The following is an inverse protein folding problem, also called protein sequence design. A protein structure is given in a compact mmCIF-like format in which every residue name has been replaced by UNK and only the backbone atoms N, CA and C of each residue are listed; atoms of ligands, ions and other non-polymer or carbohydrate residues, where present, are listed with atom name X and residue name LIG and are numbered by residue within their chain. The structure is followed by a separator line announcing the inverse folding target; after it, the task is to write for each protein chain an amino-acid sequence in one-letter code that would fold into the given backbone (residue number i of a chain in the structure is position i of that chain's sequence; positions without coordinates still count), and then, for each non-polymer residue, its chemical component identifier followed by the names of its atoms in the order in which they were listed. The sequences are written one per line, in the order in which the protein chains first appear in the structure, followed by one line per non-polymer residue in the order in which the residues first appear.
data_IF_013945797539
#
_entry.id   IF_013945797539
#
_cell.length_a   1.000
_cell.length_b   1.000
_cell.length_c   1.000
_cell.angle_alpha   90.00
_cell.angle_beta   90.00
_cell.angle_gamma   90.00
#
_symmetry.space_group_name_H-M   'P 1'
#
loop_
_entity.id
_entity.type
_entity.pdbx_description
1 polymer ?
#
# COMPACT_ATOMS: atom_id res chain seq x y z
N UNK A 1 7.47 -8.22 8.09
CA UNK A 1 6.62 -8.06 9.30
C UNK A 1 5.21 -8.62 9.10
N UNK A 2 4.26 -9.57 9.88
CA UNK A 2 3.40 -9.82 9.71
C UNK A 2 2.41 -8.74 10.30
N UNK A 3 0.59 -9.02 10.32
CA UNK A 3 0.00 -8.24 10.50
C UNK A 3 0.11 -8.37 12.10
N UNK A 4 -0.56 -6.87 12.99
CA UNK A 4 0.20 -6.68 14.31
C UNK A 4 -0.98 -5.91 14.64
N UNK A 5 -1.59 -6.14 16.07
CA UNK A 5 -2.06 -5.83 16.81
C UNK A 5 -3.52 -6.41 17.03
N UNK A 6 -4.15 -6.46 18.15
CA UNK A 6 -5.60 -7.25 18.54
C UNK A 6 -6.71 -5.95 18.81
N UNK A 7 -7.56 -5.55 18.36
CA UNK A 7 -8.47 -3.83 18.07
C UNK A 7 -8.84 -4.08 19.79
N UNK A 8 -8.96 -5.10 20.52
CA UNK A 8 -9.43 -5.00 22.14
C UNK A 8 -8.04 -4.94 23.01
N UNK A 9 -7.10 -5.24 22.48
CA UNK A 9 -5.63 -5.15 23.33
C UNK A 9 -5.54 -3.87 23.14
N UNK A 10 -5.27 -3.16 24.61
CA UNK A 10 -5.06 -1.74 24.80
C UNK A 10 -3.65 -1.52 25.58
N UNK A 11 -2.80 -1.05 25.75
CA UNK A 11 -2.16 -0.71 26.67
C UNK A 11 -2.50 0.17 27.88
N UNK A 12 -2.22 0.01 28.92
CA UNK A 12 -2.33 1.18 30.08
C UNK A 12 -2.60 2.86 29.59
N UNK A 13 -2.21 3.62 28.37
CA UNK A 13 -2.39 4.78 27.97
C UNK A 13 -3.33 4.53 27.29
N UNK A 14 -4.28 3.47 26.67
CA UNK A 14 -4.73 3.62 25.84
C UNK A 14 -4.87 2.82 24.45
N UNK A 15 -3.51 3.31 24.16
CA UNK A 15 -2.77 2.99 22.61
C UNK A 15 -3.08 1.33 22.64
N UNK A 16 -3.33 1.00 21.17
CA UNK A 16 -3.23 -0.64 20.76
C UNK A 16 -2.19 -1.17 21.38
N UNK A 17 -2.37 -2.43 21.34
CA UNK A 17 -1.09 -3.30 21.81
C UNK A 17 -0.44 -3.81 20.04
N UNK A 18 0.42 -3.69 20.57
CA UNK A 18 1.58 -3.59 18.85
C UNK A 18 1.19 -2.64 17.72
N UNK A 19 0.67 -1.32 18.31
CA UNK A 19 0.87 0.05 17.42
C UNK A 19 2.47 0.36 17.24
N UNK A 20 3.06 0.12 18.70
CA UNK A 20 4.15 0.43 19.05
C UNK A 20 5.84 -0.35 18.15
N UNK A 21 5.11 -1.68 17.95
CA UNK A 21 6.07 -2.32 17.07
C UNK A 21 6.37 -1.51 15.62
N UNK A 22 4.74 -0.91 15.10
CA UNK A 22 4.91 -0.51 13.50
C UNK A 22 5.40 0.82 13.48
N UNK A 23 4.59 1.80 14.81
CA UNK A 23 5.45 3.39 14.73
C UNK A 23 6.62 3.08 15.18
N UNK A 24 7.36 2.17 16.04
CA UNK A 24 8.55 2.20 16.46
C UNK A 24 9.39 1.79 15.26
N UNK A 25 9.02 0.97 14.13
CA UNK A 25 10.18 0.86 13.50
C UNK A 25 9.95 2.25 12.49
N UNK A 26 8.82 2.00 11.84
CA UNK A 26 8.60 3.60 10.69
C UNK A 26 9.51 4.56 11.38
N UNK A 27 9.34 5.27 12.67
CA UNK A 27 10.26 6.32 12.73
C UNK A 27 11.44 6.00 13.15
N UNK A 28 12.01 5.01 14.08
CA UNK A 28 13.13 4.53 14.55
C UNK A 28 14.18 4.05 13.36
N UNK A 29 13.45 3.73 12.34
CA UNK A 29 14.22 3.66 11.23
C UNK A 29 14.34 4.42 9.62
N UNK A 30 12.97 5.71 10.33
CA UNK A 30 13.02 6.73 9.15
C UNK A 30 12.06 6.16 7.84
N UNK A 31 11.33 5.28 7.75
CA UNK A 31 10.75 4.78 6.96
C UNK A 31 9.54 5.75 6.45
N UNK A 32 9.71 6.85 5.48
CA UNK A 32 9.25 8.02 5.05
C UNK A 32 8.29 7.31 4.15
N UNK A 33 8.37 6.58 3.48
CA UNK A 33 7.51 6.28 2.15
C UNK A 33 6.72 4.85 2.09
N UNK A 34 5.80 5.13 2.46
CA UNK A 34 4.95 3.82 2.44
C UNK A 34 4.40 3.59 0.97
N UNK A 35 4.60 2.73 0.35
CA UNK A 35 4.44 1.76 -1.11
C UNK A 35 3.73 0.69 -0.70
N UNK A 36 2.56 1.28 -1.63
CA UNK A 36 1.55 0.39 -1.54
C UNK A 36 0.85 0.30 -3.80
N UNK A 37 1.30 -0.78 -3.61
CA UNK A 37 0.42 -0.77 -5.43
C UNK A 37 -0.42 -1.71 -4.97
N UNK A 38 -1.46 -1.05 -6.04
CA UNK A 38 -3.00 -2.00 -6.40
C UNK A 38 -3.04 -2.29 -8.09
N UNK A 39 -2.69 -3.58 -7.69
CA UNK A 39 -2.79 -4.06 -9.09
C UNK A 39 -4.19 -5.49 -9.09
N UNK A 40 -4.73 -5.60 -10.09
CA UNK A 40 -5.93 -6.73 -10.14
C UNK A 40 -5.35 -7.73 -10.89
N UNK A 41 -5.27 -8.49 -10.15
CA UNK A 41 -4.94 -9.63 -11.12
C UNK A 41 -5.75 -10.24 -11.74
N UNK A 42 -5.46 -11.24 -12.99
CA UNK A 42 -6.41 -12.36 -13.40
C UNK A 42 -7.08 -12.88 -12.50
N UNK A 43 -8.29 -12.92 -12.94
CA UNK A 43 -9.84 -13.83 -12.39
C UNK A 43 -9.95 -13.59 -10.48
N UNK A 44 -9.11 -12.35 -10.45
CA UNK A 44 -9.79 -11.75 -9.13
C UNK A 44 -10.98 -11.12 -9.34
N UNK A 45 -11.90 -11.47 -8.36
CA UNK A 45 -13.57 -10.54 -8.25
C UNK A 45 -13.34 -9.89 -7.39
N UNK A 46 -14.89 -9.23 -7.32
CA UNK A 46 -14.49 -8.33 -6.44
C UNK A 46 -15.90 -8.24 -5.74
N UNK A 47 -15.98 -8.48 -4.25
CA UNK A 47 -17.32 -9.04 -3.43
C UNK A 47 -18.10 -7.40 -3.65
N UNK A 48 -19.22 -7.40 -4.22
CA UNK A 48 -20.18 -6.50 -4.35
C UNK A 48 -21.76 -6.83 -3.63
N UNK A 49 -21.82 -6.14 -3.02
CA UNK A 49 -23.37 -6.84 -2.53
C UNK A 49 -23.47 -8.58 -1.88
N UNK A 50 -22.36 -8.92 -1.46
CA UNK A 50 -22.19 -10.29 -0.66
C UNK A 50 -22.69 -11.41 -2.41
N UNK A 51 -22.21 -11.11 -3.51
CA UNK A 51 -22.23 -11.10 -4.56
C UNK A 51 -20.40 -11.50 -5.07
N UNK A 52 -19.93 -11.89 -6.08
CA UNK A 52 -18.48 -11.86 -6.63
C UNK A 52 -18.91 -11.54 -8.40
N UNK A 53 -17.91 -10.46 -8.12
CA UNK A 53 -18.26 -9.65 -9.88
C UNK A 53 -17.12 -9.31 -9.82
N UNK A 54 -16.71 -9.15 -11.62
CA UNK A 54 -15.90 -8.34 -12.48
C UNK A 54 -16.13 -7.44 -12.62
N UNK A 55 -16.15 -5.84 -11.61
CA UNK A 55 -15.97 -5.15 -11.51
C UNK A 55 -15.63 -4.17 -12.04
N UNK A 56 -13.81 -3.99 -12.59
CA UNK A 56 -12.81 -3.65 -13.00
C UNK A 56 -12.42 -5.09 -13.69
N UNK A 57 -11.65 -4.18 -14.63
CA UNK A 57 -10.22 -5.16 -15.66
C UNK A 57 -9.06 -5.28 -15.17
N UNK A 58 -8.42 -6.66 -15.25
CA UNK A 58 -6.62 -6.76 -14.68
C UNK A 58 -6.43 -5.36 -15.17
N UNK A 59 -6.68 -5.53 -16.90
CA UNK A 59 -5.34 -4.39 -17.45
C UNK A 59 -5.60 -2.75 -17.29
N UNK A 60 -6.89 -2.52 -16.67
CA UNK A 60 -6.99 -1.34 -15.82
C UNK A 60 -6.88 -1.15 -15.15
N UNK A 61 -6.19 -1.94 -13.53
CA UNK A 61 -5.86 -1.69 -12.13
C UNK A 61 -4.48 -1.93 -11.88
N UNK A 62 -3.08 -1.37 -12.34
CA UNK A 62 -1.78 -1.23 -12.13
C UNK A 62 -1.60 0.30 -11.85
N UNK A 63 -1.47 0.76 -10.24
CA UNK A 63 -1.35 1.96 -9.77
C UNK A 63 -0.25 1.66 -8.25
N UNK A 64 0.11 2.85 -8.19
CA UNK A 64 0.75 2.93 -6.85
C UNK A 64 0.35 4.04 -5.78
N UNK A 65 -0.20 4.23 -4.78
CA UNK A 65 0.15 4.79 -4.04
C UNK A 65 1.36 4.90 -3.20
N UNK A 66 1.62 6.36 -3.41
CA UNK A 66 3.29 6.39 -2.10
C UNK A 66 2.61 7.42 -0.92
N UNK A 67 2.08 6.87 0.31
CA UNK A 67 1.84 8.04 1.22
C UNK A 67 3.38 8.42 1.76
N UNK A 68 3.02 9.51 2.05
CA UNK A 68 3.83 10.16 3.55
C UNK A 68 3.80 9.41 4.69
N UNK A 69 4.78 8.99 5.28
CA UNK A 69 4.93 7.77 6.81
C UNK A 69 5.36 8.41 8.45
N UNK A 70 5.66 9.26 8.21
CA UNK A 70 6.60 10.05 9.19
C UNK A 70 5.96 10.81 10.08
N UNK A 71 5.29 11.75 9.58
CA UNK A 71 5.05 13.20 10.01
C UNK A 71 2.87 13.27 9.27
N UNK A 72 2.08 14.11 9.55
CA UNK A 72 1.14 13.98 9.12
C UNK A 72 0.05 14.47 10.00
N UNK A 73 -1.07 14.02 10.28
CA UNK A 73 -2.22 13.55 11.53
C UNK A 73 -1.54 13.17 12.55
N UNK A 74 -0.39 11.79 12.02
CA UNK A 74 -0.64 10.80 13.26
C UNK A 74 0.55 11.17 13.42
N UNK A 75 1.01 12.02 13.67
CA UNK A 75 2.37 12.56 14.81
C UNK A 75 1.95 12.53 16.27
N UNK A 76 3.02 12.40 17.12
CA UNK A 76 2.45 12.73 18.70
C UNK A 76 2.46 13.47 19.55
N UNK A 77 2.27 15.02 18.50
CA UNK A 77 2.11 15.94 18.67
C UNK A 77 0.24 16.35 19.05
N UNK A 78 -0.15 15.81 20.04
CA UNK A 78 -1.47 15.54 20.57
C UNK A 78 -1.36 15.99 21.96
N UNK A 79 -2.70 16.52 22.56
CA UNK A 79 -3.23 16.30 24.11
C UNK A 79 -4.34 16.25 24.05
N UNK A 80 -4.65 15.57 25.40
CA UNK A 80 -6.44 15.99 26.33
C UNK A 80 -6.04 16.72 27.34
N UNK A 81 -7.32 17.38 27.55
CA UNK A 81 -7.38 18.42 28.79
C UNK A 81 -9.01 17.13 29.41
N UNK A 82 -8.41 16.52 30.53
CA UNK A 82 -9.40 16.34 30.95
C UNK A 82 -9.84 17.08 32.76
N UNK A 83 -10.60 17.67 32.87
CA UNK A 83 -11.34 18.07 34.31
C UNK A 83 -12.71 17.26 35.14
N UNK A 84 -12.11 17.17 36.16
CA UNK A 84 -13.07 15.91 36.93
C UNK A 84 -13.38 14.29 36.60
N UNK A 85 -12.25 13.82 35.73
CA UNK A 85 -12.76 12.82 35.54
C UNK A 85 -13.35 12.52 34.03
N UNK A 86 -13.49 13.70 33.39
CA UNK A 86 -14.10 13.77 32.22
C UNK A 86 -13.18 14.52 31.33
N UNK A 87 -13.29 13.62 29.87
CA UNK A 87 -12.41 14.67 28.83
C UNK A 87 -12.97 15.72 28.24
N UNK A 88 -12.70 16.90 28.17
CA UNK A 88 -13.17 17.72 28.01
C UNK A 88 -12.57 18.57 26.29
N UNK A 89 -11.68 18.18 26.36
CA UNK A 89 -10.62 18.54 24.72
C UNK A 89 -9.84 18.05 24.41
N UNK A 90 -9.72 17.35 22.95
CA UNK A 90 -9.00 16.38 22.17
C UNK A 90 -8.20 17.43 21.10
N UNK A 91 -6.94 17.54 21.36
CA UNK A 91 -5.95 17.84 20.47
C UNK A 91 -5.08 17.37 19.53
N UNK A 92 -5.62 16.97 18.21
CA UNK A 92 -4.57 16.46 17.24
C UNK A 92 -3.68 17.24 16.17
N UNK A 93 -2.68 17.85 16.25
CA UNK A 93 -1.54 18.44 15.24
C UNK A 93 -1.57 17.96 14.00
N UNK A 94 -1.67 18.26 13.08
CA UNK A 94 -1.39 17.79 11.76
C UNK A 94 0.14 18.86 11.19
N UNK A 95 0.74 18.10 11.15
CA UNK A 95 2.08 18.35 10.75
C UNK A 95 2.69 18.17 9.34
N UNK A 96 2.89 19.24 8.23
CA UNK A 96 3.63 19.22 6.72
C UNK A 96 4.57 19.90 7.39
N UNK A 97 6.01 18.76 6.98
CA UNK A 97 7.38 19.92 7.00
C UNK A 97 7.42 19.68 5.26
N UNK A 98 8.58 20.98 5.02
CA UNK A 98 8.83 20.73 3.81
C UNK A 98 10.41 19.30 2.98
N UNK A 99 10.66 19.04 4.37
CA UNK A 99 11.49 17.99 4.30
C UNK A 99 10.69 16.57 4.02
N UNK A 100 9.89 16.51 5.33
CA UNK A 100 8.91 15.37 4.90
C UNK A 100 8.28 15.15 3.47
N UNK A 101 7.64 15.99 3.13
CA UNK A 101 6.66 16.14 1.50
C UNK A 101 7.95 16.17 0.39
N UNK A 102 9.26 16.67 0.45
CA UNK A 102 9.85 16.73 -0.68
C UNK A 102 10.43 15.20 -0.93
N UNK A 103 11.06 14.62 0.33
CA UNK A 103 11.98 13.24 0.32
C UNK A 103 10.85 12.27 -0.15
N UNK A 104 9.26 12.25 -0.43
CA UNK A 104 8.34 11.39 -0.25
C UNK A 104 7.80 11.56 -1.68
N UNK A 105 7.78 12.77 -2.37
CA UNK A 105 7.28 12.99 -3.40
C UNK A 105 8.35 13.01 -4.47
N UNK A 106 9.74 13.25 -4.56
CA UNK A 106 11.01 12.92 -5.16
C UNK A 106 11.04 10.96 -4.94
N UNK A 107 10.46 10.47 -3.94
CA UNK A 107 10.79 9.06 -4.45
C UNK A 107 9.26 8.56 -5.42
N UNK A 108 8.23 9.17 -4.93
CA UNK A 108 7.44 9.20 -6.41
C UNK A 108 7.44 9.26 -7.38
N UNK A 109 8.39 10.29 -7.85
CA UNK A 109 9.00 10.59 -9.43
C UNK A 109 10.10 9.57 -9.73
N UNK A 110 10.80 8.95 -8.98
CA UNK A 110 11.82 8.12 -8.77
C UNK A 110 11.11 6.79 -9.77
N UNK A 111 10.10 6.34 -8.41
CA UNK A 111 9.16 5.14 -8.97
C UNK A 111 8.59 5.34 -10.30
N UNK A 112 7.61 6.60 -10.29
CA UNK A 112 7.05 6.21 -11.99
C UNK A 112 8.07 6.27 -12.64
N UNK A 113 9.66 6.82 -13.33
CA UNK A 113 10.09 6.60 -13.89
C UNK A 113 10.57 4.78 -14.36
N UNK A 114 10.05 3.92 -13.21
CA UNK A 114 10.58 2.71 -13.37
C UNK A 114 9.30 1.55 -13.43
N UNK A 115 8.07 2.24 -13.84
CA UNK A 115 6.94 2.33 -14.11
C UNK A 115 6.56 1.82 -16.11
N UNK A 116 5.72 1.27 -16.27
CA UNK A 116 5.63 1.54 -17.47
C UNK A 116 4.39 2.66 -17.51
N UNK A 117 4.08 3.27 -16.64
CA UNK A 117 2.56 4.52 -17.32
C UNK A 117 1.72 3.60 -15.98
N UNK A 118 0.90 4.86 -16.53
CA UNK A 118 -0.85 4.57 -16.17
C UNK A 118 -1.18 3.78 -17.39
N UNK A 119 -2.34 2.68 -16.67
CA UNK A 119 -2.90 1.59 -17.87
C UNK A 119 -3.63 1.79 -19.08
N UNK A 120 -4.19 2.95 -18.46
CA UNK A 120 -4.85 3.94 -19.86
C UNK A 120 -4.67 4.49 -20.81
N UNK A 121 -3.01 5.22 -20.85
CA UNK A 121 -2.53 5.65 -21.85
C UNK A 121 -1.08 5.74 -22.23
N UNK A 122 -0.37 4.74 -20.84
CA UNK A 122 0.97 4.31 -20.82
C UNK A 122 1.84 5.34 -20.30
N UNK A 123 1.37 7.15 -19.78
CA UNK A 123 1.94 7.98 -19.78
C UNK A 123 3.02 7.54 -18.18
N UNK A 124 4.20 7.74 -18.00
CA UNK A 124 4.42 8.23 -16.45
C UNK A 124 3.57 9.38 -15.94
N UNK A 125 3.31 9.25 -14.79
CA UNK A 125 2.34 9.89 -13.91
C UNK A 125 2.85 9.97 -12.46
N UNK A 126 2.70 11.41 -12.17
CA UNK A 126 2.69 11.39 -10.76
C UNK A 126 1.75 12.34 -10.37
N UNK A 127 0.39 11.67 -9.64
CA UNK A 127 -0.68 12.90 -9.16
C UNK A 127 -0.09 12.91 -7.68
N UNK A 128 -0.15 14.37 -7.28
CA UNK A 128 -0.20 15.18 -6.41
C UNK A 128 -1.65 14.84 -5.71
N UNK A 129 -1.77 14.13 -4.53
CA UNK A 129 -3.50 13.96 -3.49
C UNK A 129 -2.83 15.08 -2.44
N UNK A 130 -4.05 15.91 -2.80
CA UNK A 130 -3.85 16.99 -1.03
C UNK A 130 -5.31 17.48 -0.80
N UNK A 131 -5.62 18.30 0.01
CA UNK A 131 -6.17 18.86 0.48
C UNK A 131 -6.14 20.74 0.28
N UNK A 132 -5.33 21.00 -0.20
CA UNK A 132 -4.83 22.47 -0.59
C UNK A 132 -5.87 23.42 -0.93
N UNK A 133 -6.80 23.29 -0.95
CA UNK A 133 -8.35 24.18 -1.06
C UNK A 133 -8.57 24.73 0.18
N UNK A 134 -8.33 23.96 1.21
CA UNK A 134 -8.27 24.27 2.71
C UNK A 134 -7.67 24.43 3.50
N UNK A 135 -6.95 23.69 3.63
CA UNK A 135 -5.76 23.58 4.50
C UNK A 135 -4.31 24.15 4.06
N UNK A 136 -3.47 24.92 4.79
CA UNK A 136 -2.35 25.78 4.87
C UNK A 136 -1.19 24.49 4.50
N UNK A 137 -0.92 23.37 5.16
CA UNK A 137 -0.33 22.18 5.21
C UNK A 137 0.00 21.76 3.77
N UNK A 138 -1.36 21.61 3.17
CA UNK A 138 -1.84 20.66 1.70
C UNK A 138 -1.18 21.73 0.51
N UNK A 139 -1.21 23.08 0.81
CA UNK A 139 -0.69 24.35 0.08
C UNK A 139 1.01 24.13 0.06
N UNK A 140 1.60 24.06 1.51
CA UNK A 140 2.97 23.65 1.22
C UNK A 140 3.21 22.28 1.05
N UNK A 141 2.29 21.35 0.65
CA UNK A 141 2.73 20.03 -0.22
C UNK A 141 2.95 20.27 -1.78
N UNK A 142 1.81 20.74 -2.06
CA UNK A 142 1.78 21.23 -3.64
C UNK A 142 2.46 21.64 -3.75
N UNK A 143 3.43 22.76 -3.26
CA UNK A 143 4.06 23.77 -3.49
C UNK A 143 5.37 22.99 -3.47
N UNK A 144 5.87 22.15 -2.62
CA UNK A 144 6.60 21.37 -2.97
C UNK A 144 7.08 20.23 -3.83
N UNK A 145 5.32 19.78 -4.14
CA UNK A 145 5.50 18.99 -5.08
C UNK A 145 6.00 19.34 -7.09
N UNK A 146 5.46 20.86 -6.66
CA UNK A 146 5.72 21.49 -8.25
C UNK A 146 7.20 22.14 -8.44
N UNK A 147 7.77 22.47 -6.79
CA UNK A 147 8.89 22.23 -7.30
C UNK A 147 10.01 21.17 -7.41
N UNK A 148 9.59 19.87 -6.86
CA UNK A 148 10.29 18.75 -7.53
C UNK A 148 9.91 18.21 -8.37
N UNK A 149 8.35 18.33 -9.00
CA UNK A 149 8.30 17.75 -10.22
C UNK A 149 8.78 18.79 -11.47
N UNK A 150 9.22 19.82 -10.86
CA UNK A 150 9.98 20.63 -12.15
C UNK A 150 11.81 20.04 -12.45
N UNK A 151 12.00 19.21 -11.82
CA UNK A 151 12.85 18.59 -11.96
C UNK A 151 12.95 17.28 -12.64
N UNK A 152 11.51 16.83 -13.27
CA UNK A 152 11.07 15.58 -13.85
C UNK A 152 10.75 15.60 -15.14
N UNK A 153 11.20 16.02 -16.27
CA UNK A 153 10.41 16.64 -17.38
C UNK A 153 9.59 15.73 -17.99
N UNK A 154 10.52 14.66 -18.12
CA UNK A 154 9.55 13.16 -18.85
C UNK A 154 8.36 12.71 -18.22
N UNK A 155 8.05 13.30 -16.64
CA UNK A 155 7.11 12.56 -15.95
C UNK A 155 6.47 13.65 -15.65
N UNK A 156 4.54 13.13 -16.49
CA UNK A 156 3.44 13.87 -16.21
C UNK A 156 3.01 14.24 -14.89
N UNK A 157 2.32 15.32 -14.83
CA UNK A 157 2.27 16.49 -13.53
C UNK A 157 0.48 16.21 -13.94
N UNK A 158 0.30 15.89 -12.40
CA UNK A 158 -1.65 15.81 -11.97
C UNK A 158 -1.58 16.12 -10.77
N UNK A 159 -3.01 16.44 -10.50
CA UNK A 159 -3.19 16.85 -9.51
C UNK A 159 -5.23 16.65 -8.95
N UNK A 160 -4.95 16.17 -7.90
CA UNK A 160 -6.52 15.80 -7.34
C UNK A 160 -6.77 16.46 -5.89
N UNK A 161 -7.44 16.73 -5.75
CA UNK A 161 -8.09 16.86 -4.09
C UNK A 161 -8.65 15.81 -3.65
N UNK A 162 -8.26 14.98 -2.31
CA UNK A 162 -8.44 14.08 -1.88
C UNK A 162 -9.77 13.08 -2.38
N UNK A 163 -10.82 13.85 -1.58
CA UNK A 163 -12.45 13.59 -2.09
C UNK A 163 -12.61 13.74 -3.83
N UNK A 164 -11.86 14.01 -4.19
CA UNK A 164 -12.40 14.31 -5.80
C UNK A 164 -11.14 12.79 -6.81
N UNK A 165 -9.83 12.70 -5.81
CA UNK A 165 -9.12 11.47 -6.14
C UNK A 165 -9.92 10.15 -5.70
N UNK A 166 -10.03 9.70 -4.78
CA UNK A 166 -11.04 8.72 -4.00
C UNK A 166 -12.63 8.28 -5.06
N UNK A 167 -13.24 9.04 -5.49
CA UNK A 167 -14.00 9.33 -6.62
C UNK A 167 -13.54 8.71 -8.31
N UNK A 168 -12.51 9.30 -8.44
CA UNK A 168 -11.73 8.87 -10.08
C UNK A 168 -11.33 7.47 -9.78
N UNK A 169 -10.87 7.37 -8.84
CA UNK A 169 -10.17 5.91 -8.16
C UNK A 169 -10.96 4.63 -8.44
N UNK A 170 -12.19 4.90 -8.20
CA UNK A 170 -13.28 4.26 -8.27
C UNK A 170 -14.03 3.96 -9.91
N UNK A 171 -13.88 5.49 -10.44
CA UNK A 171 -14.58 5.59 -11.78
C UNK A 171 -13.58 4.71 -12.72
N UNK A 172 -12.57 5.10 -12.55
CA UNK A 172 -11.60 5.50 -14.08
C UNK A 172 -10.06 4.76 -13.37
N UNK A 173 -9.76 4.17 -12.84
CA UNK A 173 -8.42 3.65 -11.85
C UNK A 173 -6.94 3.63 -12.72
N UNK A 174 -7.12 3.41 -14.20
CA UNK A 174 -6.46 3.27 -15.39
C UNK A 174 -5.52 5.11 -15.70
N UNK A 175 -6.68 5.87 -15.13
CA UNK A 175 -5.99 7.16 -15.74
C UNK A 175 -4.58 7.07 -14.66
N UNK A 176 -4.52 6.56 -14.02
CA UNK A 176 -3.60 6.74 -12.94
C UNK A 176 -2.31 5.99 -12.69
N UNK A 177 -0.90 6.24 -12.88
CA UNK A 177 0.55 5.46 -12.20
C UNK A 177 1.03 5.44 -10.76
N UNK A 178 1.17 6.40 -10.15
CA UNK A 178 1.61 6.86 -8.89
C UNK A 178 1.06 8.04 -8.57
N UNK A 179 0.48 7.96 -7.48
CA UNK A 179 0.11 8.71 -6.83
C UNK A 179 0.42 9.03 -5.29
N UNK A 180 1.04 10.51 -5.08
CA UNK A 180 1.81 10.84 -3.54
C UNK A 180 0.83 11.70 -2.72
N UNK A 181 0.54 11.13 -1.37
CA UNK A 181 -0.44 11.75 -0.66
C UNK A 181 0.47 12.53 0.86
N UNK A 182 0.19 12.85 1.36
CA UNK A 182 0.18 13.22 3.26
C UNK A 182 -0.12 12.10 3.42
N UNK A 183 0.00 11.81 4.68
CA UNK A 183 0.23 10.67 5.45
C UNK A 183 -1.32 10.28 5.51
N UNK A 184 -2.79 10.96 6.25
CA UNK A 184 -3.93 10.86 6.38
C UNK A 184 -4.33 10.10 4.91
N UNK A 185 -4.44 11.06 4.12
CA UNK A 185 -5.02 11.06 2.97
C UNK A 185 -4.48 9.96 2.25
N UNK A 186 -3.43 9.27 2.25
CA UNK A 186 -2.60 8.43 1.53
C UNK A 186 -3.41 6.96 2.47
N UNK A 187 -3.51 6.73 3.57
CA UNK A 187 -4.13 5.89 4.37
C UNK A 187 -5.31 5.72 3.73
N UNK A 188 -6.23 6.41 3.93
CA UNK A 188 -7.82 6.24 3.36
C UNK A 188 -7.72 5.83 1.77
N UNK A 189 -7.01 6.63 1.41
CA UNK A 189 -7.09 6.07 -0.45
C UNK A 189 -6.31 4.68 -0.56
N UNK A 190 -5.95 4.59 -0.15
CA UNK A 190 -4.75 2.69 0.35
C UNK A 190 -6.42 1.58 0.67
N UNK A 191 -6.62 2.40 1.32
CA UNK A 191 -7.74 0.89 1.88
C UNK A 191 -8.65 1.17 0.44
N UNK A 192 -9.08 2.54 0.46
CA UNK A 192 -10.18 2.15 -0.57
C UNK A 192 -9.49 1.45 -2.18
N UNK A 193 -8.35 1.70 -2.29
CA UNK A 193 -7.33 1.01 -3.50
C UNK A 193 -7.26 -0.03 -3.20
N UNK A 194 -7.25 -0.71 -2.14
CA UNK A 194 -7.51 -2.09 -1.88
C UNK A 194 -8.56 -3.01 -2.63
N UNK A 195 -9.79 -2.00 -2.41
CA UNK A 195 -11.11 -2.87 -2.87
C UNK A 195 -11.25 -3.28 -4.25
N UNK A 196 -9.96 -2.06 -5.44
CA UNK A 196 -9.82 -2.53 -6.77
C UNK A 196 -9.21 -3.39 -7.10
N UNK A 197 -8.44 -3.91 -6.33
CA UNK A 197 -7.60 -5.34 -6.46
C UNK A 197 -8.16 -6.54 -6.22
N UNK A 198 -9.12 -6.90 -5.28
CA UNK A 198 -9.61 -7.86 -4.46
C UNK A 198 -10.09 -7.95 -3.38
N UNK A 199 -9.40 -6.70 -2.64
CA UNK A 199 -9.96 -6.57 -1.05
C UNK A 199 -8.54 -6.45 -0.31
N UNK A 200 -8.15 -6.51 0.94
CA UNK A 200 -7.02 -6.38 1.96
C UNK A 200 -6.46 -7.70 1.67
N UNK A 201 -6.56 -9.04 1.44
CA UNK A 201 -6.45 -10.01 1.51
C UNK A 201 -5.28 -10.35 0.15
N UNK A 202 -5.28 -9.13 -0.72
CA UNK A 202 -4.68 -8.89 -1.56
C UNK A 202 -3.14 -8.00 -1.81
N UNK A 203 -3.51 -6.82 -0.50
CA UNK A 203 -2.84 -5.88 -0.61
C UNK A 203 -1.44 -5.75 -0.10
N UNK A 204 -0.28 -5.82 -0.51
CA UNK A 204 0.79 -5.77 -0.06
C UNK A 204 1.03 -4.06 0.25
N UNK A 205 2.17 -4.05 1.25
CA UNK A 205 3.04 -2.74 1.48
C UNK A 205 4.60 -2.53 1.31
N UNK A 206 5.19 -1.48 1.60
CA UNK A 206 6.52 -1.44 1.62
C UNK A 206 6.16 -0.18 2.72
N UNK A 207 7.26 0.00 3.70
CA UNK A 207 7.88 1.31 4.58
C UNK A 207 9.20 1.12 4.27
N UNK A 208 9.96 2.10 3.27
CA UNK A 208 10.76 2.39 2.65
C UNK A 208 11.46 3.59 3.16
N UNK A 209 12.45 3.40 4.01
CA UNK A 209 13.47 4.62 4.25
C UNK A 209 14.66 4.66 3.20
N UNK A 210 15.63 5.64 3.32
CA UNK A 210 17.11 5.59 2.60
C UNK A 210 17.81 4.19 2.97
N UNK A 211 18.21 3.80 4.37
CA UNK A 211 18.71 2.59 4.56
C UNK A 211 18.03 1.39 4.76
N UNK A 212 16.96 1.25 5.10
CA UNK A 212 15.85 0.23 5.58
C UNK A 212 14.86 -0.10 4.67
N UNK A 213 13.95 -0.84 4.98
CA UNK A 213 13.00 -1.31 4.64
C UNK A 213 12.06 -2.46 5.13
N UNK A 214 10.92 -2.23 5.19
CA UNK A 214 10.01 -3.07 6.18
C UNK A 214 8.96 -3.62 5.53
N UNK A 215 8.67 -4.84 5.02
CA UNK A 215 7.65 -5.41 4.28
C UNK A 215 6.31 -6.12 4.92
N UNK A 216 4.77 -5.81 4.55
CA UNK A 216 4.30 -6.14 5.61
C UNK A 216 3.17 -5.85 4.68
N UNK A 217 1.58 -6.99 4.80
CA UNK A 217 0.51 -6.95 4.42
C UNK A 217 -0.11 -5.62 5.18
N UNK A 218 -1.41 -4.89 4.42
CA UNK A 218 -2.14 -3.37 4.61
C UNK A 218 -2.90 -3.83 5.65
N UNK A 219 -3.60 -5.21 5.53
CA UNK A 219 -4.42 -5.86 6.74
C UNK A 219 -4.20 -5.89 8.17
N UNK A 220 -5.20 -5.58 8.51
CA UNK A 220 -4.50 -6.41 10.53
C UNK A 220 -4.19 -7.69 10.62
N UNK A 221 -4.15 -8.09 11.90
CA UNK A 221 -4.46 -9.50 12.42
C UNK A 221 -5.38 -10.36 12.68
N UNK A 222 -6.67 -9.88 12.04
CA UNK A 222 -7.72 -10.54 11.94
C UNK A 222 -7.83 -11.79 12.96
N UNK A 223 -8.65 -11.31 13.91
CA UNK A 223 -8.09 -12.10 15.20
C UNK A 223 -9.51 -13.19 14.83
N UNK A 224 -10.59 -12.32 14.51
CA UNK A 224 -11.88 -13.66 14.28
C UNK A 224 -11.68 -15.06 13.76
N UNK A 225 -10.22 -14.99 12.76
CA UNK A 225 -9.77 -16.05 11.68
C UNK A 225 -8.69 -16.83 12.50
N UNK A 226 -8.10 -16.61 13.56
CA UNK A 226 -7.18 -16.96 14.20
C UNK A 226 -7.33 -18.85 14.51
N UNK A 227 -6.60 -19.74 14.31
CA UNK A 227 -6.86 -20.90 14.30
C UNK A 227 -7.48 -21.49 13.14
N UNK A 228 -8.23 -20.63 12.14
CA UNK A 228 -9.29 -21.30 11.37
C UNK A 228 -8.72 -21.38 9.80
N UNK A 229 -7.42 -21.15 9.61
CA UNK A 229 -6.71 -21.54 8.43
C UNK A 229 -7.40 -21.21 7.19
N UNK A 230 -7.91 -20.13 7.34
CA UNK A 230 -8.88 -19.26 6.27
C UNK A 230 -8.85 -17.83 5.77
N UNK A 231 -7.74 -17.74 6.33
CA UNK A 231 -7.41 -15.87 5.87
C UNK A 231 -6.39 -16.28 4.35
N UNK A 232 -6.24 -15.69 3.57
CA UNK A 232 -5.74 -15.30 2.31
C UNK A 232 -4.27 -15.14 2.59
N UNK A 233 -2.90 -16.11 1.68
CA UNK A 233 -1.96 -15.52 2.40
C UNK A 233 -1.01 -14.41 0.83
N UNK A 234 -2.23 -14.19 0.03
CA UNK A 234 -1.14 -13.39 -1.07
C UNK A 234 -0.61 -12.26 -0.61
N UNK A 235 -1.70 -11.40 0.24
CA UNK A 235 -1.27 -10.18 0.79
C UNK A 235 0.71 -10.14 1.14
N UNK A 236 1.07 -11.25 1.71
CA UNK A 236 1.73 -11.82 2.90
C UNK A 236 2.77 -12.10 1.51
N UNK A 237 2.94 -13.09 0.93
CA UNK A 237 3.59 -13.68 -0.42
C UNK A 237 4.02 -12.46 -1.27
N UNK A 238 3.21 -11.01 -1.67
CA UNK A 238 3.24 -10.60 -2.24
C UNK A 238 4.18 -9.17 -1.64
N UNK A 239 4.24 -8.85 -0.47
CA UNK A 239 4.97 -8.17 0.56
C UNK A 239 6.63 -8.36 0.42
N UNK A 240 6.71 -9.97 0.04
CA UNK A 240 7.77 -10.62 0.34
C UNK A 240 8.61 -10.86 -1.19
N UNK A 241 7.39 -10.39 -2.05
CA UNK A 241 8.10 -10.24 -3.72
C UNK A 241 8.44 -8.75 -3.46
N UNK A 242 7.71 -8.37 -2.83
CA UNK A 242 8.43 -6.59 -2.86
C UNK A 242 9.98 -6.10 -2.26
N UNK A 243 9.82 -6.89 -0.97
CA UNK A 243 10.82 -7.47 0.05
C UNK A 243 12.40 -7.45 -1.37
N UNK A 244 12.13 -8.68 -2.08
CA UNK A 244 13.31 -9.47 -2.72
C UNK A 244 13.78 -8.55 -4.17
N UNK A 245 12.65 -7.58 -4.67
CA UNK A 245 12.86 -6.97 -5.66
C UNK A 245 13.75 -5.77 -5.28
N UNK A 246 13.17 -4.96 -4.31
CA UNK A 246 13.91 -3.68 -3.28
C UNK A 246 15.56 -4.24 -3.06
N UNK A 247 15.44 -5.13 -2.34
CA UNK A 247 16.66 -5.80 -2.05
C UNK A 247 17.43 -6.27 -3.35
N UNK A 248 17.40 -6.85 -4.19
CA UNK A 248 17.23 -7.04 -5.79
C UNK A 248 17.99 -5.59 -6.36
N UNK A 249 17.47 -4.64 -6.22
CA UNK A 249 17.96 -3.45 -7.30
C UNK A 249 18.75 -2.77 -6.20
N UNK A 250 18.60 -2.91 -4.67
CA UNK A 250 19.60 -1.52 -4.13
C UNK A 250 21.23 -2.42 -3.97
N UNK A 251 20.94 -4.28 -4.13
CA UNK A 251 22.17 -4.92 -3.89
C UNK A 251 22.67 -4.87 -5.57
N UNK A 252 21.91 -4.18 -6.60
CA UNK A 252 22.27 -5.03 -8.06
C UNK A 252 22.15 -6.12 -8.59
N UNK A 253 21.66 -7.38 -7.87
CA UNK A 253 21.41 -9.03 -7.42
C UNK A 253 20.47 -9.29 -8.07
N UNK A 254 20.72 -9.46 -9.11
CA UNK A 254 19.74 -10.05 -10.94
C UNK A 254 18.82 -10.79 -10.07
N UNK A 255 19.63 -12.07 -9.41
CA UNK A 255 19.16 -13.11 -8.68
C UNK A 255 17.64 -12.84 -7.55
N UNK A 256 17.92 -12.19 -7.18
CA UNK A 256 16.61 -11.53 -6.18
C UNK A 256 15.80 -11.20 -7.22
N UNK A 257 16.48 -9.89 -7.73
CA UNK A 257 15.08 -9.55 -8.79
C UNK A 257 14.56 -10.92 -9.53
N UNK A 258 15.26 -11.47 -9.81
CA UNK A 258 14.49 -13.21 -10.89
C UNK A 258 13.54 -13.73 -9.73
N UNK A 259 13.60 -14.00 -8.64
CA UNK A 259 13.16 -14.49 -7.45
C UNK A 259 12.05 -13.63 -7.23
N UNK A 260 11.84 -12.15 -7.53
CA UNK A 260 10.32 -11.60 -7.05
C UNK A 260 9.51 -11.41 -8.00
N UNK A 261 10.32 -11.74 -9.64
CA UNK A 261 9.16 -12.02 -10.79
C UNK A 261 8.64 -13.19 -10.84
N UNK A 262 9.82 -14.28 -10.03
CA UNK A 262 9.40 -15.50 -10.37
C UNK A 262 7.50 -15.88 -9.02
N UNK A 263 7.79 -15.17 -7.79
CA UNK A 263 7.01 -15.31 -7.06
C UNK A 263 5.91 -14.00 -7.59
N UNK A 264 5.38 -13.40 -8.26
CA UNK A 264 4.67 -13.13 -8.98
C UNK A 264 3.92 -13.62 -9.94
N UNK A 265 4.52 -14.20 -10.62
CA UNK A 265 4.32 -14.91 -11.30
C UNK A 265 3.55 -16.31 -10.87
N UNK A 266 4.00 -16.68 -9.64
CA UNK A 266 3.64 -17.90 -9.34
C UNK A 266 2.27 -17.62 -8.84
N UNK A 267 1.88 -16.36 -8.38
CA UNK A 267 0.66 -16.10 -7.20
C UNK A 267 -0.31 -15.94 -8.90
N UNK A 268 0.04 -14.70 -9.99
CA UNK A 268 -0.56 -14.93 -11.18
C UNK A 268 -1.47 -16.20 -11.86
N UNK A 269 -0.28 -17.15 -11.83
CA UNK A 269 -0.38 -18.78 -11.97
C UNK A 269 -1.67 -19.21 -11.45
N UNK A 270 -1.48 -19.18 -10.08
CA UNK A 270 -2.26 -19.51 -9.25
C UNK A 270 -3.84 -19.15 -9.23
N UNK A 271 -4.25 -17.84 -9.35
CA UNK A 271 -4.90 -17.32 -9.67
C UNK A 271 -5.68 -17.45 -10.88
N UNK A 272 -4.84 -17.36 -11.98
CA UNK A 272 -5.59 -17.78 -12.81
C UNK A 272 -6.50 -19.27 -13.20
N UNK A 273 -5.84 -20.40 -12.73
CA UNK A 273 -6.16 -22.05 -12.45
C UNK A 273 -7.37 -21.68 -11.92
N UNK A 274 -7.62 -20.91 -10.71
CA UNK A 274 -9.36 -20.77 -10.29
C UNK A 274 -9.37 -21.67 -8.91
N UNK A 275 -8.39 -22.67 -8.86
CA UNK A 275 -8.40 -23.96 -7.96
C UNK A 275 -8.12 -23.63 -6.53
N UNK A 276 -7.01 -23.04 -6.10
CA UNK A 276 -6.82 -22.70 -5.19
C UNK A 276 -7.04 -21.28 -4.32
N UNK A 277 -7.98 -21.04 -4.63
CA UNK A 277 -8.86 -19.18 -4.15
C UNK A 277 -9.18 -19.36 -2.61
N UNK A 278 -9.18 -18.39 -1.59
CA UNK A 278 -9.72 -18.24 -0.56
C UNK A 278 -10.57 -17.81 -0.39
N UNK A 279 -11.48 -18.20 0.24
CA UNK A 279 -13.18 -17.30 0.70
C UNK A 279 -12.90 -15.77 0.43
N UNK A 280 -11.86 -15.21 0.05
CA UNK A 280 -12.46 -13.41 0.34
C UNK A 280 -12.21 -13.40 -1.47
N UNK A 281 -11.55 -14.33 -1.93
CA UNK A 281 -11.92 -14.33 -3.64
C UNK A 281 -12.75 -15.42 -4.37
N UNK A 282 -13.81 -15.79 -3.85
CA UNK A 282 -14.95 -16.62 -3.81
C UNK A 282 -14.46 -17.87 -4.35
N UNK A 283 -13.55 -18.50 -3.70
CA UNK A 283 -13.40 -19.53 -3.32
C UNK A 283 -13.67 -20.42 -2.05
N UNK A 284 -13.04 -22.02 -1.85
CA UNK A 284 -13.27 -22.42 -0.39
C UNK A 284 -11.92 -23.05 0.01
N UNK A 285 -10.47 -22.50 -0.46
CA UNK A 285 -9.54 -23.47 0.06
C UNK A 285 -8.43 -22.75 1.45
N UNK A 286 -8.04 -23.34 1.31
CA UNK A 286 -7.52 -22.79 3.35
C UNK A 286 -6.35 -21.78 2.96
N UNK A 287 -6.01 -20.94 3.96
CA UNK A 287 -5.27 -20.57 3.65
C UNK A 287 -3.04 -21.74 3.57
N UNK A 288 -3.18 -22.39 4.32
CA UNK A 288 -1.90 -23.35 3.72
C UNK A 288 -2.43 -23.89 3.02
N UNK A 289 -3.21 -24.51 1.79
CA UNK A 289 -3.51 -25.02 0.45
C UNK A 289 -3.06 -24.00 -0.38
N UNK A 290 -3.75 -22.37 -0.41
CA UNK A 290 -3.39 -21.38 -1.31
C UNK A 290 -1.38 -21.20 -1.27
N UNK A 291 -1.44 -20.59 0.18
CA UNK A 291 0.28 -20.91 0.46
C UNK A 291 1.39 -22.26 -0.30
N UNK A 292 0.74 -23.51 0.02
CA UNK A 292 1.25 -24.42 -0.81
C UNK A 292 1.22 -24.35 -2.11
N UNK A 293 -0.11 -24.03 -3.22
CA UNK A 293 0.07 -24.05 -3.92
C UNK A 293 0.57 -23.27 -4.87
N UNK A 294 1.30 -21.70 -4.37
CA UNK A 294 1.97 -20.57 -4.70
C UNK A 294 3.48 -21.46 -4.69
N UNK A 295 3.85 -21.62 -3.46
CA UNK A 295 5.51 -22.49 -3.40
C UNK A 295 5.56 -23.55 -4.53
N UNK A 296 4.79 -24.32 -4.92
CA UNK A 296 4.70 -25.59 -5.60
C UNK A 296 5.07 -24.63 -7.47
N UNK A 297 4.31 -23.94 -7.22
CA UNK A 297 4.33 -22.57 -8.84
C UNK A 297 5.52 -22.08 -8.85
N UNK A 298 5.99 -21.51 -7.86
CA UNK A 298 7.71 -20.78 -8.25
C UNK A 298 8.78 -21.93 -8.31
N UNK A 299 8.29 -23.44 -7.27
CA UNK A 299 9.71 -24.46 -7.87
C UNK A 299 9.26 -24.86 -8.79
N UNK A 300 8.33 -24.78 -9.65
CA UNK A 300 8.25 -25.33 -11.44
C UNK A 300 8.91 -24.12 -12.42
N UNK A 301 8.41 -22.75 -12.05
CA UNK A 301 9.43 -21.87 -12.33
C UNK A 301 10.46 -21.24 -12.57
N UNK A 302 11.32 -21.83 -11.41
CA UNK A 302 12.90 -21.84 -11.20
C UNK A 302 13.50 -22.66 -12.01
N UNK A 303 12.92 -24.47 -12.28
CA UNK A 303 13.23 -25.36 -12.71
C UNK A 303 13.23 -25.29 -14.31
N UNK A 304 11.84 -23.87 -14.81
CA UNK A 304 12.18 -24.30 -16.42
C UNK A 304 13.20 -22.99 -16.68
N UNK A 305 14.01 -22.47 -15.86
CA UNK A 305 14.79 -21.43 -15.80
C UNK A 305 16.87 -21.71 -15.62
N UNK A 306 16.46 -23.14 -15.05
CA UNK A 306 17.84 -23.64 -14.86
C UNK A 306 17.81 -24.51 -16.25
#
# INVERSE_FOLDING_TARGET
VGAVGIPEARLPNGDLAGAGVIFGLRFGLDLYANVRPTKLYPNVRHKVHDAFKSVWEPDKVDLVIVRENTEGLYTPARGVLSRGGTDELAIDSRVITRKGAERVIRFAFELSKQRDGAPGDGKKRVTCVDKSNVTAGDRLWRKVYDEVAAQYPGVERDYAYIDAFLQWLVRSPEAYDVAVAPNEWGDIATDLAAVLQGGMGMAAGANIGDEHGMFEPIHGSAPKHAGRDAVNPIAMILATQMMLDWLGRRKRDRALQAAASGVEAAVVNVLKAGKALTYDLGGSAKCSETGTAIARAVGRLSRKRA
#
